data_IF_351772761267
#
_entry.id   IF_351772761267
#
_cell.length_a   1.000
_cell.length_b   1.000
_cell.length_c   1.000
_cell.angle_alpha   90.00
_cell.angle_beta   90.00
_cell.angle_gamma   90.00
#
_symmetry.space_group_name_H-M   'P 1'
#
loop_
_entity.id
_entity.type
_entity.pdbx_description
1 polymer ?
#
# COMPACT_ATOMS: atom_id res chain seq x y z
N UNK A 1 8.75 -13.22 -13.90
CA UNK A 1 7.68 -12.28 -13.98
C UNK A 1 7.72 -11.85 -13.06
N UNK A 2 7.28 -10.57 -13.26
CA UNK A 2 6.61 -9.37 -12.19
C UNK A 2 6.25 -9.61 -11.47
N UNK A 3 6.74 -9.63 -9.91
CA UNK A 3 5.52 -9.66 -8.67
C UNK A 3 4.65 -8.59 -8.67
N UNK A 4 3.72 -8.71 -7.98
CA UNK A 4 2.82 -7.29 -7.88
C UNK A 4 2.03 -7.85 -6.56
N UNK A 5 1.69 -6.58 -6.57
CA UNK A 5 0.50 -6.72 -4.86
C UNK A 5 -0.24 -4.96 -4.76
N UNK A 6 -1.39 -5.46 -4.33
CA UNK A 6 -2.10 -3.78 -3.72
C UNK A 6 -2.62 -3.79 -2.56
N UNK A 7 -1.82 -2.76 -2.06
CA UNK A 7 -1.76 -2.29 -0.59
C UNK A 7 -3.00 -1.79 -0.55
N UNK A 8 -4.18 -2.19 0.26
CA UNK A 8 -5.35 -1.45 0.97
C UNK A 8 -4.96 -1.36 2.63
N UNK A 9 -5.78 -0.32 2.93
CA UNK A 9 -6.31 0.01 4.28
C UNK A 9 -7.21 -0.46 5.03
N UNK A 10 -7.17 -0.10 6.09
CA UNK A 10 -8.43 -0.51 6.94
C UNK A 10 -9.84 0.25 7.02
N UNK A 11 -9.24 1.39 6.67
CA UNK A 11 -9.65 3.30 6.76
C UNK A 11 -8.81 3.66 5.72
N UNK A 12 -9.38 5.06 6.10
CA UNK A 12 -8.49 6.45 5.48
C UNK A 12 -7.17 6.50 6.97
N UNK A 13 -5.83 7.31 6.59
CA UNK A 13 -5.17 7.58 7.44
C UNK A 13 -4.71 6.83 8.49
N UNK A 14 -4.67 5.37 7.91
CA UNK A 14 -4.18 3.98 8.54
C UNK A 14 -2.37 3.95 8.50
N UNK A 15 -2.09 4.72 7.44
CA UNK A 15 -0.42 4.92 7.22
C UNK A 15 -0.44 3.55 6.10
N UNK A 16 -0.99 4.06 5.06
CA UNK A 16 -0.63 3.04 3.83
C UNK A 16 0.18 3.47 2.68
N UNK A 17 0.78 4.68 2.90
CA UNK A 17 1.82 4.92 2.27
C UNK A 17 3.41 4.90 2.99
N UNK A 18 2.99 4.70 4.42
CA UNK A 18 4.70 4.55 5.57
C UNK A 18 4.57 2.50 5.34
N UNK A 19 3.60 2.29 5.03
CA UNK A 19 3.45 0.86 5.07
C UNK A 19 4.22 0.53 3.53
N UNK A 20 3.57 0.82 2.18
CA UNK A 20 3.99 0.86 1.27
C UNK A 20 5.51 1.23 1.30
N UNK A 21 6.25 2.19 1.63
CA UNK A 21 7.44 2.62 2.10
C UNK A 21 8.58 1.51 2.50
N UNK A 22 7.70 0.99 3.54
CA UNK A 22 8.73 0.14 4.39
C UNK A 22 8.40 -1.27 3.35
N UNK A 23 7.56 -1.33 2.47
CA UNK A 23 7.45 -3.01 1.80
C UNK A 23 8.81 -2.54 0.37
N UNK A 24 8.47 -1.12 -0.07
CA UNK A 24 9.68 -1.20 -0.89
C UNK A 24 10.57 -1.07 -0.75
N UNK A 25 11.24 -0.59 0.82
CA UNK A 25 12.71 -0.70 1.16
C UNK A 25 13.19 -2.38 1.64
N UNK A 26 12.18 -2.82 1.72
CA UNK A 26 12.31 -4.15 2.51
C UNK A 26 12.69 -4.87 1.01
N UNK A 27 11.59 -4.44 -0.40
CA UNK A 27 12.33 -5.33 -0.91
C UNK A 27 13.21 -5.14 -2.10
N UNK A 28 13.84 -3.68 -1.56
CA UNK A 28 15.12 -3.34 -2.04
C UNK A 28 16.14 -4.24 -1.83
N UNK A 29 16.00 -4.18 -0.04
CA UNK A 29 17.09 -5.12 0.64
C UNK A 29 17.38 -6.42 0.06
N UNK A 30 16.57 -6.95 -0.33
CA UNK A 30 16.48 -8.09 -0.73
C UNK A 30 16.65 -8.23 -2.68
N UNK A 31 16.74 -6.93 -3.07
CA UNK A 31 18.06 -6.97 -4.69
C UNK A 31 17.04 -6.86 -5.32
N UNK A 32 15.28 -6.59 -5.19
CA UNK A 32 14.22 -6.77 -6.10
C UNK A 32 14.93 -5.22 -6.54
N UNK A 33 14.48 -5.09 -8.40
CA UNK A 33 14.06 -3.83 -8.97
C UNK A 33 12.41 -3.07 -8.51
N UNK A 34 12.54 -2.53 -7.63
CA UNK A 34 11.34 -1.96 -7.54
C UNK A 34 10.58 -0.74 -7.79
N UNK A 35 9.19 -1.06 -8.32
CA UNK A 35 8.14 0.13 -8.76
C UNK A 35 7.03 0.55 -7.69
N UNK A 36 6.68 1.71 -7.39
CA UNK A 36 5.53 2.05 -6.41
C UNK A 36 4.77 2.55 -7.39
N UNK A 37 3.49 2.36 -7.47
CA UNK A 37 2.49 2.75 -8.11
C UNK A 37 1.17 3.66 -7.14
N UNK A 38 0.81 4.69 -7.04
CA UNK A 38 -0.49 5.28 -7.07
C UNK A 38 -0.82 5.50 -7.75
N UNK A 39 -2.62 4.91 -8.48
CA UNK A 39 -2.78 5.46 -9.87
C UNK A 39 -3.78 6.57 -9.84
N UNK A 40 -4.26 6.93 -8.51
CA UNK A 40 -5.18 7.98 -8.24
C UNK A 40 -4.88 8.63 -6.90
N UNK A 41 -4.47 9.97 -6.53
CA UNK A 41 -3.81 10.31 -5.33
C UNK A 41 -5.09 11.63 -5.47
N UNK A 42 -5.54 12.04 -4.00
CA UNK A 42 -6.13 13.15 -3.73
C UNK A 42 -5.39 13.78 -2.61
N UNK A 43 -5.75 15.14 -2.41
CA UNK A 43 -5.01 16.33 -1.47
C UNK A 43 -3.39 16.30 -1.89
N UNK A 44 -3.24 16.91 -2.91
CA UNK A 44 -1.85 17.60 -3.44
C UNK A 44 -1.56 18.81 -3.67
N UNK A 45 -0.30 19.25 -3.55
CA UNK A 45 -0.09 20.72 -3.45
C UNK A 45 0.74 21.03 -5.12
N UNK A 46 0.17 22.07 -5.48
CA UNK A 46 0.96 22.76 -6.48
C UNK A 46 2.18 23.19 -6.40
N UNK A 47 3.38 22.68 -7.02
CA UNK A 47 4.71 22.75 -6.70
C UNK A 47 4.78 23.72 -8.11
N UNK A 48 6.35 23.91 -7.89
CA UNK A 48 7.29 24.47 -9.93
C UNK A 48 7.01 23.37 -10.61
N UNK A 49 6.87 21.91 -10.21
CA UNK A 49 6.90 21.53 -11.41
C UNK A 49 5.52 20.44 -12.14
N UNK A 50 4.47 21.02 -10.96
CA UNK A 50 2.82 20.76 -11.30
C UNK A 50 2.41 20.94 -10.36
N UNK A 51 1.36 19.57 -9.86
CA UNK A 51 0.66 18.99 -8.88
C UNK A 51 1.18 18.09 -8.20
N UNK A 52 1.71 17.78 -7.61
CA UNK A 52 2.11 16.93 -6.39
C UNK A 52 1.44 16.41 -5.11
N UNK A 53 1.80 14.56 -5.18
CA UNK A 53 0.75 14.38 -3.79
C UNK A 53 2.15 13.67 -2.66
N UNK A 54 2.17 14.09 -1.86
CA UNK A 54 3.35 13.56 -0.83
C UNK A 54 3.51 12.01 -0.80
N UNK A 55 2.45 11.09 -0.80
CA UNK A 55 2.43 9.89 -0.66
C UNK A 55 3.03 9.54 -2.21
N UNK A 56 2.77 9.73 -3.23
CA UNK A 56 3.22 9.76 -4.66
C UNK A 56 5.06 10.02 -4.70
N UNK A 57 4.99 11.06 -4.18
CA UNK A 57 6.89 11.70 -4.15
C UNK A 57 7.24 10.49 -3.14
N UNK A 58 6.66 9.75 -2.11
CA UNK A 58 7.64 8.64 -0.78
C UNK A 58 7.58 7.72 -1.89
N UNK A 59 6.48 7.18 -2.85
CA UNK A 59 6.67 5.48 -3.22
C UNK A 59 7.83 5.95 -4.70
N UNK A 60 7.73 6.91 -5.43
CA UNK A 60 8.68 7.83 -6.10
C UNK A 60 10.04 7.79 -5.45
N UNK A 61 10.38 8.11 -4.24
CA UNK A 61 11.60 7.96 -4.00
C UNK A 61 12.34 6.70 -2.97
N UNK A 62 11.58 5.97 -2.74
CA UNK A 62 11.57 4.36 -2.06
C UNK A 62 11.82 3.32 -3.48
N UNK A 63 11.39 3.46 -4.39
CA UNK A 63 11.28 3.41 -5.96
C UNK A 63 13.05 2.89 -6.00
N UNK A 64 13.24 1.26 -6.27
CA UNK A 64 14.20 1.59 -6.90
C UNK A 64 14.70 1.87 -8.14
N UNK A 65 13.74 1.67 -8.97
CA UNK A 65 13.73 2.12 -10.60
C UNK A 65 13.50 3.65 -10.67
N UNK A 66 14.66 4.47 -11.52
CA UNK A 66 14.15 5.68 -11.68
C UNK A 66 13.08 6.01 -12.35
N UNK A 67 11.84 6.52 -11.82
CA UNK A 67 10.55 6.46 -12.46
C UNK A 67 10.26 8.14 -12.41
N UNK A 68 9.70 8.86 -13.67
CA UNK A 68 8.67 10.28 -13.65
C UNK A 68 7.93 10.05 -12.60
N UNK A 69 7.63 11.34 -12.24
CA UNK A 69 6.08 11.59 -11.31
C UNK A 69 4.96 11.08 -11.97
N UNK A 70 4.53 11.22 -13.39
CA UNK A 70 3.28 10.90 -13.79
C UNK A 70 3.47 9.44 -14.25
N UNK A 71 4.41 8.07 -14.32
CA UNK A 71 5.06 7.06 -14.13
C UNK A 71 4.37 6.66 -12.62
N UNK A 72 4.37 6.96 -11.51
CA UNK A 72 4.07 6.91 -10.34
C UNK A 72 2.30 6.90 -9.73
N UNK A 73 2.21 8.70 -10.16
CA UNK A 73 0.92 8.99 -10.42
C UNK A 73 0.25 9.60 -11.45
N UNK A 74 -0.43 8.81 -12.36
CA UNK A 74 -1.24 9.50 -13.72
C UNK A 74 -1.96 10.64 -13.21
N UNK A 75 -2.97 10.22 -12.02
CA UNK A 75 -4.49 10.69 -11.75
C UNK A 75 -4.25 11.32 -9.98
N UNK A 76 -3.65 12.56 -10.41
CA UNK A 76 -3.23 13.75 -9.51
C UNK A 76 -4.72 14.60 -9.26
N UNK A 77 -4.98 15.00 -7.90
CA UNK A 77 -6.01 15.91 -7.84
C UNK A 77 -5.84 16.37 -6.40
N UNK A 78 -6.30 17.80 -6.37
CA UNK A 78 -5.51 19.00 -5.47
C UNK A 78 -6.46 18.95 -4.06
N UNK A 79 -7.77 18.79 -4.19
CA UNK A 79 -8.61 18.87 -2.89
C UNK A 79 -8.59 17.22 -2.22
N UNK A 80 -8.43 17.11 -0.84
CA UNK A 80 -8.34 16.28 -0.05
C UNK A 80 -9.61 15.37 -0.03
N UNK A 81 -10.68 14.75 -0.79
CA UNK A 81 -11.63 14.36 -0.90
C UNK A 81 -11.86 12.75 -1.77
N UNK A 82 -12.76 11.89 -1.65
CA UNK A 82 -12.76 10.78 -2.27
C UNK A 82 -12.66 11.16 -3.61
N UNK A 83 -12.15 9.90 -4.44
CA UNK A 83 -11.72 10.42 -6.31
C UNK A 83 -12.23 10.65 -7.31
N UNK A 84 -13.44 9.63 -6.77
CA UNK A 84 -15.22 10.10 -7.79
C UNK A 84 -15.55 11.30 -7.87
N UNK A 85 -15.70 11.93 -6.40
CA UNK A 85 -16.21 13.53 -6.61
C UNK A 85 -14.88 14.42 -6.97
N UNK A 86 -13.64 14.34 -6.32
CA UNK A 86 -13.37 15.50 -6.95
C UNK A 86 -13.05 15.22 -8.66
N UNK A 87 -12.81 13.98 -9.25
CA UNK A 87 -12.41 13.75 -10.73
C UNK A 87 -13.95 14.30 -11.13
N UNK A 88 -14.94 14.48 -11.19
CA UNK A 88 -16.10 14.82 -11.47
C UNK A 88 -16.25 15.97 -11.64
N UNK A 89 -15.63 16.38 -10.26
CA UNK A 89 -15.93 18.31 -10.34
C UNK A 89 -14.96 18.84 -11.59
N UNK A 90 -13.68 18.11 -11.46
CA UNK A 90 -12.66 19.16 -12.42
C UNK A 90 -12.99 18.23 -14.30
N UNK A 91 -13.45 17.69 -14.34
CA UNK A 91 -13.99 17.09 -15.61
C UNK A 91 -12.98 16.02 -16.06
N UNK A 92 -12.31 15.45 -14.87
CA UNK A 92 -11.03 14.44 -15.28
C UNK A 92 -11.39 12.64 -15.11
N UNK A 93 -12.05 12.64 -15.58
CA UNK A 93 -12.59 10.80 -15.58
C UNK A 93 -11.73 9.97 -15.47
N UNK A 94 -11.66 9.17 -14.29
CA UNK A 94 -10.95 8.04 -14.04
C UNK A 94 -11.07 6.99 -14.84
N UNK A 95 -10.29 6.34 -15.92
CA UNK A 95 -10.38 5.29 -16.41
C UNK A 95 -9.15 3.97 -16.42
N UNK A 96 -10.26 3.32 -15.93
CA UNK A 96 -9.19 1.45 -15.57
C UNK A 96 -8.49 1.41 -16.64
N UNK A 97 -9.23 1.76 -17.87
CA UNK A 97 -8.13 1.49 -19.10
C UNK A 97 -6.18 1.96 -18.77
N UNK A 98 -6.71 3.60 -18.08
CA UNK A 98 -4.89 4.24 -17.94
C UNK A 98 -4.58 3.54 -16.53
N UNK A 99 -5.44 3.38 -15.45
CA UNK A 99 -4.83 2.40 -14.58
C UNK A 99 -4.20 1.32 -15.18
N UNK A 100 -4.52 0.45 -15.47
CA UNK A 100 -4.07 -0.49 -15.87
C UNK A 100 -2.34 -0.28 -17.40
N UNK A 101 -2.90 0.65 -18.02
CA UNK A 101 -1.92 0.77 -19.14
C UNK A 101 -0.29 1.30 -18.28
N UNK A 102 -0.98 1.94 -17.23
CA UNK A 102 0.06 2.86 -16.19
C UNK A 102 0.78 1.56 -15.73
N UNK A 103 0.32 0.08 -15.42
CA UNK A 103 0.79 -0.56 -13.92
C UNK A 103 1.35 -1.72 -15.13
N UNK A 104 0.85 -1.83 -16.93
CA UNK A 104 1.82 -2.58 -17.23
C UNK A 104 3.25 -2.10 -18.11
N UNK A 105 3.38 -0.32 -17.97
CA UNK A 105 4.62 0.10 -18.29
C UNK A 105 5.60 -0.02 -17.36
N UNK A 106 5.27 -0.30 -15.53
CA UNK A 106 6.12 -0.81 -14.58
C UNK A 106 6.15 -1.93 -14.36
N UNK A 107 5.43 -2.58 -14.68
CA UNK A 107 6.03 -4.11 -15.23
C UNK A 107 7.05 -4.43 -16.05
N UNK A 108 7.14 -3.36 -17.39
CA UNK A 108 7.95 -3.51 -17.70
C UNK A 108 9.81 -2.94 -17.73
N UNK A 109 9.61 -2.24 -16.60
CA UNK A 109 10.47 -1.71 -15.74
C UNK A 109 10.98 -2.36 -14.59
N UNK A 110 10.55 -2.94 -14.23
CA UNK A 110 10.78 -3.45 -12.74
C UNK A 110 10.28 -5.00 -12.17
N UNK A 111 10.55 -5.90 -11.87
CA UNK A 111 10.65 -6.72 -11.05
C UNK A 111 9.43 -7.16 -10.03
N UNK A 112 9.09 -6.01 -9.13
CA UNK A 112 8.04 -5.89 -8.32
C UNK A 112 7.96 -4.69 -8.03
N UNK A 113 6.12 -5.14 -8.33
CA UNK A 113 5.43 -3.73 -8.38
C UNK A 113 4.63 -3.63 -7.20
N UNK A 114 4.51 -2.45 -6.16
CA UNK A 114 3.61 -2.38 -5.46
C UNK A 114 2.41 -1.09 -5.96
N UNK A 115 1.23 -1.30 -5.84
CA UNK A 115 0.37 -0.42 -6.21
C UNK A 115 -0.76 -0.05 -5.09
N UNK A 116 -0.44 1.38 -4.86
CA UNK A 116 -1.06 1.81 -3.44
C UNK A 116 -2.53 2.55 -4.20
N UNK A 117 -4.00 1.70 -3.12
CA UNK A 117 -5.10 2.38 -3.77
C UNK A 117 -5.14 3.78 -2.96
N UNK A 118 -6.38 4.36 -2.95
CA UNK A 118 -6.64 5.65 -2.01
C UNK A 118 -7.59 5.25 -0.65
N UNK A 119 -7.59 5.83 0.17
CA UNK A 119 -9.12 5.81 0.97
C UNK A 119 -8.50 4.00 1.27
N UNK A 120 -10.05 3.33 1.48
CA UNK A 120 -10.40 2.43 2.07
C UNK A 120 -10.91 0.95 0.81
N UNK A 121 -11.10 -0.34 1.33
CA UNK A 121 -10.95 -1.19 0.06
C UNK A 121 -12.04 -1.32 -1.24
N UNK A 122 -13.15 -0.54 -1.01
CA UNK A 122 -14.28 -0.02 -1.45
C UNK A 122 -14.26 1.68 -1.74
N UNK A 123 -13.11 2.27 -1.89
CA UNK A 123 -13.11 3.70 -2.38
C UNK A 123 -13.71 4.00 -3.78
N UNK A 124 -14.82 4.52 -4.31
CA UNK A 124 -15.20 4.86 -5.47
C UNK A 124 -14.15 5.62 -6.24
N UNK A 125 -14.32 5.06 -7.99
CA UNK A 125 -12.81 5.94 -8.97
C UNK A 125 -14.12 6.70 -9.98
N UNK A 126 -15.26 5.89 -9.80
CA UNK A 126 -16.77 6.98 -10.52
C UNK A 126 -17.84 6.40 -9.93
N UNK A 127 -19.04 6.46 -10.43
CA UNK A 127 -20.34 5.90 -10.21
C UNK A 127 -20.35 4.31 -10.13
N UNK A 128 -19.64 3.79 -11.18
CA UNK A 128 -19.97 2.28 -10.98
C UNK A 128 -18.60 1.55 -11.05
N UNK A 129 -17.57 2.25 -10.75
CA UNK A 129 -15.98 2.04 -10.44
C UNK A 129 -15.59 1.83 -9.10
N UNK A 130 -15.09 1.37 -8.56
CA UNK A 130 -14.26 1.22 -7.59
C UNK A 130 -12.83 0.70 -7.45
N UNK A 131 -11.83 0.75 -6.66
CA UNK A 131 -10.47 0.37 -6.56
C UNK A 131 -10.47 -0.88 -6.08
N UNK A 132 -11.41 -1.68 -5.57
CA UNK A 132 -11.88 -3.15 -5.50
C UNK A 132 -11.88 -3.88 -6.53
N UNK A 133 -12.90 -2.66 -7.67
CA UNK A 133 -13.07 -3.78 -9.11
C UNK A 133 -12.11 -3.46 -9.90
N UNK A 134 -11.11 -2.87 -9.86
CA UNK A 134 -10.11 -2.73 -10.72
C UNK A 134 -9.02 -3.85 -10.21
N UNK A 135 -8.31 -3.36 -9.11
CA UNK A 135 -7.76 -4.75 -8.25
C UNK A 135 -7.72 -6.31 -8.85
N UNK A 136 -9.23 -6.49 -8.62
CA UNK A 136 -10.10 -7.66 -8.91
C UNK A 136 -9.76 -8.08 -10.11
N UNK A 137 -10.50 -7.25 -11.64
CA UNK A 137 -9.61 -7.52 -12.96
C UNK A 137 -8.51 -7.31 -12.85
N UNK A 138 -7.23 -6.94 -11.91
CA UNK A 138 -6.07 -7.18 -12.44
C UNK A 138 -5.80 -8.19 -11.59
N UNK A 139 -6.25 -8.94 -10.62
CA UNK A 139 -6.20 -9.91 -10.04
C UNK A 139 -4.81 -9.73 -9.05
N UNK A 140 -4.55 -9.15 -8.79
CA UNK A 140 -3.28 -8.47 -7.67
C UNK A 140 -4.04 -9.10 -6.52
N UNK A 141 -2.81 -9.57 -5.65
CA UNK A 141 -2.66 -9.88 -4.41
C UNK A 141 -2.89 -8.96 -3.23
N UNK A 142 -3.34 -8.78 -2.33
CA UNK A 142 -3.82 -7.92 -1.75
C UNK A 142 -2.95 -8.08 -0.01
N UNK A 143 -2.36 -6.71 0.45
CA UNK A 143 -1.26 -6.61 1.73
C UNK A 143 -2.30 -5.47 2.18
N UNK A 144 -2.82 -5.73 3.37
CA UNK A 144 -3.62 -5.37 4.14
C UNK A 144 -2.97 -4.87 5.36
N UNK A 145 -2.75 -3.20 5.21
CA UNK A 145 -2.51 -2.06 6.84
C UNK A 145 -3.69 -2.44 7.86
N UNK A 146 -3.41 -2.81 8.79
CA UNK A 146 -3.99 -2.34 10.13
C UNK A 146 -3.18 -1.05 10.40
N UNK A 147 -4.21 0.05 10.52
CA UNK A 147 -4.24 1.10 11.90
C UNK A 147 -4.24 0.33 12.89
N UNK A 148 -3.35 0.36 14.37
CA UNK A 148 -3.76 0.18 15.49
C UNK A 148 -4.19 1.20 15.92
N UNK A 149 -5.37 0.44 16.54
CA UNK A 149 -6.36 1.66 17.48
C UNK A 149 -7.47 0.91 17.76
N UNK A 150 -8.60 1.64 18.98
CA UNK A 150 -9.59 0.79 18.84
C UNK A 150 -10.39 0.57 17.57
N UNK A 151 -11.05 -0.06 17.79
CA UNK A 151 -12.24 -0.76 16.27
C UNK A 151 -11.35 -1.14 15.21
N UNK A 152 -9.55 -1.16 14.79
CA UNK A 152 -9.35 -1.76 13.70
C UNK A 152 -9.57 -3.49 14.16
N UNK A 153 -9.84 -4.40 14.94
CA UNK A 153 -10.08 -5.42 14.64
C UNK A 153 -11.45 -5.91 13.92
N UNK A 154 -12.10 -4.83 14.41
CA UNK A 154 -13.96 -5.06 13.21
C UNK A 154 -13.51 -4.80 11.63
N UNK A 155 -12.53 -3.59 11.69
CA UNK A 155 -12.32 -3.15 10.47
C UNK A 155 -11.38 -4.07 9.31
N UNK A 156 -10.36 -4.25 9.97
CA UNK A 156 -9.66 -5.62 9.78
C UNK A 156 -10.44 -6.71 8.88
N UNK A 157 -10.83 -7.29 10.15
CA UNK A 157 -11.87 -8.54 9.86
C UNK A 157 -12.96 -7.80 8.32
N UNK A 158 -13.92 -6.82 8.57
CA UNK A 158 -14.48 -6.33 7.48
C UNK A 158 -13.59 -6.45 5.77
N UNK A 159 -12.60 -5.66 6.24
CA UNK A 159 -11.99 -5.57 4.63
C UNK A 159 -11.24 -6.92 4.36
N UNK A 160 -10.72 -7.96 5.20
CA UNK A 160 -10.13 -9.30 5.31
C UNK A 160 -11.57 -10.15 4.13
N UNK A 161 -12.65 -9.86 4.96
CA UNK A 161 -14.09 -10.71 4.06
C UNK A 161 -13.86 -10.21 2.71
N UNK A 162 -13.79 -8.90 2.82
CA UNK A 162 -14.58 -8.43 1.17
C UNK A 162 -13.43 -8.16 0.28
N UNK A 163 -12.13 -8.55 0.46
CA UNK A 163 -11.19 -9.47 -0.13
C UNK A 163 -10.96 -10.39 -0.94
N UNK A 164 -11.18 -11.44 0.32
CA UNK A 164 -12.15 -12.69 -0.07
C UNK A 164 -12.84 -13.14 -0.83
N UNK A 165 -13.75 -12.30 -0.89
CA UNK A 165 -14.91 -12.19 -1.18
C UNK A 165 -15.04 -11.90 -2.62
N UNK A 166 -13.83 -11.29 -3.18
CA UNK A 166 -13.47 -10.65 -4.71
C UNK A 166 -12.38 -11.68 -5.17
N UNK A 167 -12.23 -12.74 -4.84
CA UNK A 167 -11.80 -13.89 -4.95
C UNK A 167 -10.45 -13.53 -5.18
N UNK A 168 -9.61 -12.74 -4.40
CA UNK A 168 -8.23 -12.37 -4.32
C UNK A 168 -7.29 -13.16 -3.18
N UNK A 169 -6.32 -13.02 -3.40
CA UNK A 169 -5.62 -13.59 -1.97
C UNK A 169 -5.41 -12.71 -1.24
N UNK A 170 -5.66 -12.58 0.36
CA UNK A 170 -5.25 -11.71 1.13
C UNK A 170 -3.54 -12.47 1.29
N UNK A 171 -2.68 -12.01 0.83
CA UNK A 171 -1.38 -11.77 0.76
C UNK A 171 -0.36 -12.35 2.27
N UNK A 172 -0.45 -10.87 2.64
CA UNK A 172 -0.02 -10.73 4.10
C UNK A 172 -0.89 -9.35 4.50
N UNK A 173 -0.55 -9.50 6.01
CA UNK A 173 -0.70 -8.17 6.78
C UNK A 173 -0.13 -7.08 7.37
N UNK A 174 -0.08 -5.90 7.68
CA UNK A 174 0.79 -5.30 8.25
C UNK A 174 0.52 -4.27 9.21
N UNK A 175 0.68 -4.33 10.58
CA UNK A 175 0.27 -3.75 11.55
C UNK A 175 0.76 -2.06 11.97
N UNK A 176 0.25 -1.32 11.32
CA UNK A 176 0.64 0.46 11.46
C UNK A 176 0.86 0.79 13.10
N UNK A 177 1.33 1.50 13.95
CA UNK A 177 0.93 1.75 14.84
C UNK A 177 0.51 3.10 14.67
N UNK A 178 -0.46 3.94 14.62
CA UNK A 178 -0.99 5.19 14.21
C UNK A 178 -1.11 5.94 15.50
N UNK A 179 -0.48 5.34 16.84
CA UNK A 179 -0.51 6.23 17.81
C UNK A 179 -0.06 5.65 18.82
N UNK A 180 1.14 6.07 20.32
CA UNK A 180 1.77 5.54 20.82
C UNK A 180 1.01 3.96 21.38
N UNK A 181 1.75 3.20 21.69
CA UNK A 181 1.23 2.00 21.89
C UNK A 181 0.24 2.29 23.40
N UNK A 182 -0.79 1.86 23.76
CA UNK A 182 -1.55 1.49 24.38
C UNK A 182 -1.13 0.34 25.52
N UNK A 183 -2.17 0.49 26.63
CA UNK A 183 -2.11 -0.96 28.05
C UNK A 183 -2.09 -2.20 27.06
N UNK A 184 -3.66 -2.32 26.09
CA UNK A 184 -4.17 -3.50 25.32
C UNK A 184 -3.34 -3.82 24.12
N UNK A 185 -2.24 -3.21 23.84
CA UNK A 185 -1.68 -3.00 22.12
C UNK A 185 -0.93 -4.29 21.90
N UNK A 186 -1.18 -5.31 22.88
CA UNK A 186 -0.50 -6.12 22.66
C UNK A 186 -1.81 -7.36 22.30
N UNK A 187 -2.70 -7.16 22.87
CA UNK A 187 -3.82 -8.04 22.88
C UNK A 187 -4.80 -7.64 21.78
N UNK A 188 -4.59 -6.42 21.04
CA UNK A 188 -5.24 -6.24 19.78
C UNK A 188 -4.18 -6.89 18.75
N UNK A 189 -2.62 -6.84 18.93
CA UNK A 189 -1.91 -7.74 17.82
C UNK A 189 -2.42 -9.04 18.10
N UNK A 190 -2.29 -9.68 19.16
CA UNK A 190 -2.79 -11.26 19.33
C UNK A 190 -3.79 -11.83 18.60
N UNK A 191 -4.86 -10.94 18.99
CA UNK A 191 -6.25 -11.11 18.05
C UNK A 191 -5.93 -11.15 16.84
N UNK A 192 -5.66 -10.07 16.27
CA UNK A 192 -5.08 -9.75 14.93
C UNK A 192 -5.05 -10.68 14.28
N UNK A 193 -3.41 -11.70 14.55
CA UNK A 193 -2.70 -12.58 14.49
C UNK A 193 -3.79 -13.83 14.28
N UNK A 194 -4.28 -14.26 15.24
CA UNK A 194 -5.44 -15.14 15.31
C UNK A 194 -6.48 -14.87 14.41
N UNK A 195 -7.08 -14.01 14.13
CA UNK A 195 -8.24 -13.95 13.19
C UNK A 195 -8.04 -13.72 11.84
N UNK A 196 -7.04 -13.10 11.44
CA UNK A 196 -6.90 -12.46 10.06
C UNK A 196 -6.73 -13.46 9.20
N UNK A 197 -6.16 -14.94 9.20
CA UNK A 197 -5.88 -15.95 8.47
C UNK A 197 -4.70 -15.64 7.35
N UNK A 198 -4.02 -15.08 7.49
CA UNK A 198 -2.71 -14.22 6.61
C UNK A 198 -2.05 -14.05 7.34
N UNK A 199 -0.76 -14.49 6.32
CA UNK A 199 0.89 -13.83 7.16
C UNK A 199 0.88 -12.63 7.47
N UNK A 200 1.65 -12.49 8.80
CA UNK A 200 1.79 -11.41 9.49
C UNK A 200 3.25 -10.87 8.88
N UNK A 201 3.44 -9.95 8.59
CA UNK A 201 4.35 -9.34 7.73
C UNK A 201 5.92 -8.88 8.64
N UNK A 202 4.63 -8.34 9.95
CA UNK A 202 5.20 -7.41 10.96
C UNK A 202 4.49 -5.89 11.41
N UNK A 203 5.25 -5.38 12.44
CA UNK A 203 5.31 -4.15 13.09
C UNK A 203 5.83 -3.06 12.54
N UNK A 204 4.99 -2.04 12.24
CA UNK A 204 6.08 -0.35 12.01
C UNK A 204 5.55 -0.17 13.35
N UNK A 205 6.20 0.49 14.31
CA UNK A 205 6.27 1.09 15.23
C UNK A 205 5.89 2.51 15.15
N UNK A 206 5.03 3.20 16.30
CA UNK A 206 4.98 4.59 16.65
C UNK A 206 6.55 5.53 16.46
N UNK A 207 7.05 6.29 15.55
CA UNK A 207 8.25 6.53 15.45
C UNK A 207 8.35 8.14 15.40
N UNK A 208 8.63 8.91 15.44
CA UNK A 208 9.60 10.25 14.95
C UNK A 208 9.65 10.48 13.64
N UNK A 209 9.07 11.39 13.29
CA UNK A 209 9.60 11.41 11.78
C UNK A 209 9.58 10.59 10.89
N UNK A 210 8.60 9.55 10.95
CA UNK A 210 8.50 8.40 9.96
C UNK A 210 8.18 8.33 8.51
N UNK A 211 8.01 9.41 8.18
CA UNK A 211 7.61 9.98 6.90
C UNK A 211 8.89 10.51 5.76
N UNK A 212 9.88 10.84 6.75
CA UNK A 212 11.28 10.78 5.83
C UNK A 212 12.54 9.43 6.19
N UNK A 213 11.65 8.62 6.79
CA UNK A 213 13.10 7.33 7.12
C UNK A 213 13.02 6.37 6.41
N UNK A 214 14.13 5.70 5.81
CA UNK A 214 14.96 5.00 4.80
C UNK A 214 15.52 3.93 5.48
N UNK A 215 14.29 3.52 6.91
CA UNK A 215 15.13 2.30 7.32
C UNK A 215 13.66 1.48 8.13
N UNK A 216 12.98 1.51 7.29
CA UNK A 216 11.26 0.81 7.66
C UNK A 216 11.84 -0.43 7.23
N UNK A 217 12.18 -0.52 6.34
CA UNK A 217 11.78 -1.98 5.51
C UNK A 217 12.61 -3.07 6.81
N UNK A 218 13.14 -2.72 7.52
CA UNK A 218 13.42 -3.65 8.89
C UNK A 218 12.74 -4.51 9.36
N UNK A 219 11.63 -3.59 9.94
CA UNK A 219 10.14 -4.29 10.26
C UNK A 219 9.62 -5.31 9.56
N UNK A 220 10.11 -5.49 8.12
CA UNK A 220 8.61 -6.53 7.66
C UNK A 220 9.57 -7.44 7.35
N UNK A 221 9.30 -8.61 6.98
CA UNK A 221 9.67 -9.71 6.67
C UNK A 221 8.79 -10.10 5.64
N UNK A 222 9.61 -10.55 4.11
CA UNK A 222 8.82 -10.57 2.61
C UNK A 222 8.92 -12.13 2.56
N UNK A 223 9.33 -13.13 3.32
CA UNK A 223 9.34 -14.69 2.96
C UNK A 223 8.30 -14.95 2.49
N UNK A 224 7.26 -14.66 3.38
CA UNK A 224 5.77 -14.97 3.40
C UNK A 224 5.08 -14.63 1.61
N UNK A 225 5.55 -13.55 1.07
CA UNK A 225 5.06 -13.18 -0.14
C UNK A 225 5.86 -13.67 -1.56
N UNK A 226 6.92 -14.73 -1.24
CA UNK A 226 7.57 -15.39 -2.22
C UNK A 226 7.98 -16.54 -1.64
N UNK A 227 7.50 -17.60 -1.84
CA UNK A 227 8.17 -19.18 -1.79
C UNK A 227 9.50 -19.22 -2.05
N UNK A 228 10.30 -18.45 -2.75
CA UNK A 228 11.47 -18.40 -3.22
C UNK A 228 12.00 -18.13 -2.35
N UNK A 229 11.88 -16.58 -1.32
CA UNK A 229 11.98 -16.02 -0.44
C UNK A 229 12.21 -17.00 0.91
N UNK A 230 11.32 -17.98 1.01
CA UNK A 230 10.86 -18.70 2.48
C UNK A 230 12.12 -19.57 2.63
N UNK A 231 12.52 -20.21 1.76
CA UNK A 231 14.10 -21.11 2.00
C UNK A 231 15.16 -20.46 2.14
N UNK A 232 15.28 -19.03 2.01
CA UNK A 232 16.30 -18.61 2.67
C UNK A 232 16.85 -18.16 4.19
N UNK A 233 17.89 -18.63 4.48
CA UNK A 233 18.34 -18.58 6.15
C UNK A 233 18.27 -16.66 6.62
N UNK A 234 17.31 -16.55 7.09
CA UNK A 234 16.73 -15.53 8.05
C UNK A 234 18.38 -14.41 8.37
N UNK A 235 18.06 -13.06 7.62
CA UNK A 235 19.04 -12.13 7.63
C UNK A 235 19.20 -11.75 9.04
N UNK A 236 20.53 -11.97 9.61
CA UNK A 236 20.61 -11.67 10.96
C UNK A 236 20.03 -10.35 11.21
N UNK A 237 19.49 -9.71 12.16
CA UNK A 237 19.21 -8.71 12.53
C UNK A 237 20.23 -7.96 13.27
N UNK A 238 20.46 -6.93 12.98
CA UNK A 238 21.74 -6.38 14.06
C UNK A 238 21.00 -6.34 15.12
N UNK A 239 21.24 -7.12 16.03
CA UNK A 239 21.39 -7.08 17.97
C UNK A 239 20.81 -5.37 18.34
N UNK A 240 19.89 -5.00 19.43
CA UNK A 240 20.26 -3.71 19.54
C UNK A 240 21.51 -3.14 20.24
#
# INVERSE_FOLDING_TARGET
VTKRFFVTGTDTEVGKTIASSALLQAANLLGFHTAGYTPVASGSELTGDGLRNEDALALQRHSRVALRYDQVNPYTFAEPTSPHIISADEGRPIAAARLSSGLRELEGLADWVLVEGAGGWFTPLSDSLTFADWAQAEQLPVILVVGVKLGCINHAMLTAQAVRQAGLPLAGWIANDVQPPGKRHAEYLATLKNRLAAPFLGEIPWLADIAQRDDLGQYLDLRALDPALSTAPAAAHPAP
#
